data_IF_633880664485
#
_entry.id   IF_633880664485
#
_cell.length_a   1.000
_cell.length_b   1.000
_cell.length_c   1.000
_cell.angle_alpha   90.00
_cell.angle_beta   90.00
_cell.angle_gamma   90.00
#
_symmetry.space_group_name_H-M   'P 1'
#
loop_
_entity.id
_entity.type
_entity.pdbx_description
1 polymer ?
#
# COMPACT_ATOMS: atom_id res chain seq x y z
N UNK A 1 25.70 20.83 34.17
CA UNK A 1 24.42 19.46 33.39
C UNK A 1 24.86 19.31 32.18
N UNK A 2 24.44 17.70 31.69
CA UNK A 2 24.44 17.55 30.54
C UNK A 2 22.87 17.82 29.46
N UNK A 3 23.28 18.65 28.19
CA UNK A 3 21.91 18.65 27.52
C UNK A 3 21.14 17.72 27.46
N UNK A 4 19.86 17.73 27.38
CA UNK A 4 18.79 17.37 27.14
C UNK A 4 18.46 17.01 25.89
N UNK A 5 18.58 15.88 25.29
CA UNK A 5 18.75 15.80 23.27
C UNK A 5 17.03 15.02 24.03
N UNK A 6 15.97 15.41 22.89
CA UNK A 6 14.78 14.50 23.12
C UNK A 6 14.84 14.02 21.24
N UNK A 7 14.10 13.35 20.88
CA UNK A 7 13.88 12.76 19.95
C UNK A 7 12.41 11.82 19.92
N UNK A 8 11.36 11.97 18.69
CA UNK A 8 10.24 11.31 18.51
C UNK A 8 10.28 10.59 17.94
N UNK A 9 9.74 8.94 17.61
CA UNK A 9 9.41 8.49 16.31
C UNK A 9 8.48 7.11 16.78
N UNK A 10 8.27 6.21 15.64
CA UNK A 10 7.48 5.13 15.65
C UNK A 10 8.36 3.82 16.16
N UNK A 11 9.99 3.79 16.33
CA UNK A 11 10.94 3.02 16.33
C UNK A 11 10.08 1.40 16.12
N UNK A 12 9.28 0.90 15.22
CA UNK A 12 8.55 -0.06 14.86
C UNK A 12 9.46 -0.87 14.18
N UNK A 13 9.70 -2.09 14.21
CA UNK A 13 11.30 -2.93 13.75
C UNK A 13 12.67 -2.44 13.59
N UNK A 14 13.22 -2.20 14.84
CA UNK A 14 14.03 -1.41 15.31
C UNK A 14 15.29 -2.26 15.22
N UNK A 15 16.01 -1.23 13.79
CA UNK A 15 17.23 -1.44 12.75
C UNK A 15 18.55 -0.68 13.34
N UNK A 16 19.83 -0.97 12.19
CA UNK A 16 20.92 0.08 12.69
C UNK A 16 20.60 1.46 12.45
N UNK A 17 19.40 1.74 11.97
CA UNK A 17 19.70 3.52 11.32
C UNK A 17 18.89 3.92 11.99
N UNK A 18 17.72 3.17 13.02
CA UNK A 18 17.69 3.72 14.26
C UNK A 18 18.51 3.52 15.46
N UNK A 19 19.46 2.82 15.63
CA UNK A 19 20.71 3.05 16.68
C UNK A 19 21.74 4.08 16.05
N UNK A 20 22.12 3.82 14.83
CA UNK A 20 22.97 5.02 14.25
C UNK A 20 22.38 6.59 14.74
N UNK A 21 21.35 6.49 14.60
CA UNK A 21 20.50 7.94 14.82
C UNK A 21 20.44 8.25 16.10
N UNK A 22 20.42 7.62 17.03
CA UNK A 22 20.41 7.28 18.97
C UNK A 22 22.01 7.85 19.05
N UNK A 23 22.69 7.39 18.53
CA UNK A 23 24.36 7.46 18.31
C UNK A 23 24.35 8.94 18.07
N UNK A 24 24.04 9.32 17.22
CA UNK A 24 24.16 10.79 16.66
C UNK A 24 23.42 11.61 17.51
N UNK A 25 22.34 11.53 18.22
CA UNK A 25 21.53 12.44 18.88
C UNK A 25 21.84 12.39 20.23
N UNK A 26 23.12 11.45 20.30
CA UNK A 26 23.49 11.15 22.37
C UNK A 26 24.66 12.44 21.97
N UNK A 27 25.51 12.27 20.98
CA UNK A 27 26.45 13.40 20.83
C UNK A 27 26.53 14.94 21.76
N UNK A 28 25.12 15.19 21.30
CA UNK A 28 24.32 16.33 21.51
C UNK A 28 23.88 16.87 23.28
N UNK A 29 24.24 15.69 23.94
CA UNK A 29 23.71 15.42 25.28
C UNK A 29 22.89 14.14 25.55
N UNK A 30 22.58 14.25 26.91
CA UNK A 30 21.98 12.99 27.39
C UNK A 30 20.44 12.80 26.40
N UNK A 31 20.05 11.57 25.94
CA UNK A 31 19.33 11.43 24.93
C UNK A 31 17.68 10.89 25.60
N UNK A 32 16.51 11.02 25.26
CA UNK A 32 15.53 10.91 25.89
C UNK A 32 14.69 10.52 24.42
N UNK A 33 14.35 9.46 24.78
CA UNK A 33 13.00 9.14 23.42
C UNK A 33 11.52 8.95 23.45
N UNK A 34 10.77 9.81 22.99
CA UNK A 34 9.18 9.55 22.77
C UNK A 34 8.91 8.61 21.78
N UNK A 35 8.34 7.48 22.14
CA UNK A 35 7.62 6.68 21.22
C UNK A 35 6.08 6.77 21.33
N UNK A 36 5.47 7.10 19.70
CA UNK A 36 4.38 6.88 19.49
C UNK A 36 3.72 5.82 20.11
N UNK A 37 2.53 6.07 20.54
CA UNK A 37 1.62 5.11 20.89
C UNK A 37 1.35 3.79 19.77
N UNK A 38 0.39 2.82 20.37
CA UNK A 38 -0.16 2.26 19.01
C UNK A 38 -1.44 2.64 18.36
N UNK A 39 -1.76 3.32 19.09
CA UNK A 39 -3.03 4.03 18.59
C UNK A 39 -2.56 4.95 17.77
N UNK A 40 -2.07 6.08 18.08
CA UNK A 40 -1.30 7.15 17.38
C UNK A 40 -0.50 6.60 16.07
N UNK A 41 0.08 5.62 15.75
CA UNK A 41 0.69 4.98 14.95
C UNK A 41 -0.29 4.46 13.96
N UNK A 42 -1.47 3.95 14.42
CA UNK A 42 -2.87 3.55 13.66
C UNK A 42 -3.67 4.70 12.89
N UNK A 43 -3.81 5.44 13.61
CA UNK A 43 -4.48 7.01 13.02
C UNK A 43 -3.65 7.46 12.18
N UNK A 44 -2.45 7.79 12.49
CA UNK A 44 -1.52 8.52 11.66
C UNK A 44 -0.55 7.88 10.17
N UNK A 45 -0.61 6.70 10.49
CA UNK A 45 -0.09 5.74 9.14
C UNK A 45 -1.08 4.93 8.84
N UNK A 46 -2.24 4.97 9.32
CA UNK A 46 -3.33 3.90 8.79
C UNK A 46 -2.64 2.64 8.66
N UNK A 47 -2.36 1.74 9.55
CA UNK A 47 -1.79 0.50 10.14
C UNK A 47 -1.15 0.04 11.36
N UNK A 48 -1.06 -1.61 11.82
CA UNK A 48 -0.88 -1.69 13.08
C UNK A 48 0.71 -1.64 13.23
N UNK A 49 1.08 -1.69 14.12
CA UNK A 49 2.76 -2.09 14.54
C UNK A 49 3.03 -3.13 14.64
N UNK A 50 4.03 -4.00 14.25
CA UNK A 50 4.43 -4.97 13.95
C UNK A 50 4.71 -5.90 15.73
N UNK A 51 5.19 -5.05 16.46
CA UNK A 51 6.06 -4.58 17.85
C UNK A 51 4.73 -3.47 18.72
N UNK A 52 4.32 -3.78 19.52
CA UNK A 52 3.60 -3.24 20.87
C UNK A 52 4.29 -2.13 20.98
N UNK A 53 3.73 -1.09 21.78
CA UNK A 53 4.47 -0.04 22.05
C UNK A 53 5.27 -0.64 23.40
N UNK A 54 4.58 -1.43 23.86
CA UNK A 54 5.65 -1.73 25.34
C UNK A 54 6.79 -2.63 24.86
N UNK A 55 6.71 -3.23 23.72
CA UNK A 55 8.18 -4.42 22.87
C UNK A 55 8.92 -2.94 22.31
N UNK A 56 8.37 -2.26 21.58
CA UNK A 56 9.03 -1.00 20.92
C UNK A 56 9.84 -0.46 22.49
N UNK A 57 9.02 0.42 23.61
CA UNK A 57 9.66 0.97 24.79
C UNK A 57 10.83 0.25 25.40
N UNK A 58 10.94 -1.54 25.34
CA UNK A 58 11.76 -1.91 26.30
C UNK A 58 13.05 -2.49 25.18
N UNK A 59 12.81 -2.37 23.97
CA UNK A 59 14.16 -2.52 23.12
C UNK A 59 14.84 -1.36 23.17
N UNK A 60 13.94 -0.04 23.11
CA UNK A 60 14.65 1.21 22.75
C UNK A 60 15.64 1.76 24.16
N UNK A 61 15.03 1.27 25.25
CA UNK A 61 15.64 1.33 26.59
C UNK A 61 16.66 0.30 27.09
N UNK A 62 16.65 -0.40 25.80
CA UNK A 62 17.91 -1.23 26.07
C UNK A 62 19.12 -0.71 25.14
N UNK A 63 19.43 0.20 24.36
CA UNK A 63 20.01 1.08 23.77
C UNK A 63 21.19 1.82 24.70
N UNK A 64 22.19 1.48 24.62
CA UNK A 64 23.34 2.08 25.36
C UNK A 64 23.49 3.93 25.03
N UNK A 65 22.67 3.85 23.91
CA UNK A 65 22.95 5.50 23.93
C UNK A 65 21.39 6.16 24.44
N UNK A 66 20.82 5.50 24.43
CA UNK A 66 19.42 6.16 25.51
C UNK A 66 19.44 5.74 26.98
N UNK A 67 19.36 7.69 27.29
CA UNK A 67 19.34 7.64 28.77
C UNK A 67 17.95 6.96 29.42
N UNK A 68 16.68 7.48 28.80
CA UNK A 68 15.47 6.95 28.68
C UNK A 68 14.54 7.15 28.11
N UNK A 69 13.22 6.66 27.63
CA UNK A 69 12.60 6.06 26.70
C UNK A 69 10.77 6.22 27.73
N UNK A 70 9.82 6.76 26.88
CA UNK A 70 8.98 6.67 27.48
C UNK A 70 7.63 6.31 25.85
N UNK A 71 6.90 5.77 26.44
CA UNK A 71 5.66 6.29 24.79
C UNK A 71 4.64 7.71 25.17
N UNK A 72 4.80 8.12 24.39
CA UNK A 72 4.20 9.67 24.20
C UNK A 72 3.02 9.66 24.68
N UNK A 73 2.23 10.56 25.26
CA UNK A 73 1.51 10.46 26.07
C UNK A 73 -0.27 11.24 25.34
N UNK A 74 0.19 11.99 23.73
CA UNK A 74 -0.68 12.44 23.06
C UNK A 74 -1.19 11.89 22.31
N UNK A 75 -1.73 12.76 20.96
CA UNK A 75 -1.85 12.08 19.77
C UNK A 75 -1.74 12.78 18.97
N UNK A 76 -1.72 12.41 17.80
CA UNK A 76 -1.66 13.45 16.34
C UNK A 76 -0.18 13.40 15.55
N UNK A 77 0.67 14.38 14.88
CA UNK A 77 1.68 14.64 14.74
C UNK A 77 2.25 15.65 15.71
N UNK A 78 2.04 15.92 17.05
CA UNK A 78 2.68 16.06 17.90
C UNK A 78 2.29 15.81 19.00
N UNK A 79 2.25 13.92 19.07
CA UNK A 79 1.96 13.11 20.37
C UNK A 79 2.82 13.49 21.53
N UNK A 80 3.95 13.88 21.21
CA UNK A 80 4.82 14.09 22.46
C UNK A 80 4.80 15.59 22.92
N UNK A 81 3.87 16.44 22.70
CA UNK A 81 4.10 17.72 23.05
C UNK A 81 3.73 18.00 24.46
N UNK A 82 3.17 17.30 25.46
CA UNK A 82 2.74 17.36 26.77
C UNK A 82 4.21 16.96 27.80
N UNK A 83 4.69 16.01 26.97
CA UNK A 83 5.43 15.15 27.80
C UNK A 83 7.32 15.84 27.33
N UNK A 84 7.23 16.78 26.17
CA UNK A 84 8.29 17.26 25.76
C UNK A 84 8.26 18.92 26.98
N UNK A 85 6.90 19.07 27.27
CA UNK A 85 7.22 20.65 27.94
C UNK A 85 7.28 20.04 29.40
N UNK A 86 7.03 18.98 29.60
CA UNK A 86 7.01 18.23 31.13
C UNK A 86 8.75 17.70 31.36
N UNK A 87 9.29 17.45 30.15
CA UNK A 87 10.88 17.25 29.95
C UNK A 87 12.01 18.31 30.03
N UNK A 88 11.39 19.67 29.33
CA UNK A 88 12.09 20.80 28.77
C UNK A 88 13.17 20.38 28.57
N UNK A 89 13.78 19.25 27.05
CA UNK A 89 14.30 19.79 26.32
C UNK A 89 15.24 20.77 25.53
N UNK A 90 17.00 20.62 26.04
CA UNK A 90 17.02 21.78 25.26
C UNK A 90 17.45 21.55 23.69
N UNK A 91 17.16 20.24 23.27
CA UNK A 91 17.61 20.23 21.79
C UNK A 91 16.55 18.81 21.50
N UNK A 92 15.68 19.37 20.16
CA UNK A 92 15.20 18.22 19.62
C UNK A 92 15.29 17.59 17.99
N UNK A 93 16.12 16.66 18.52
CA UNK A 93 17.15 16.19 17.31
C UNK A 93 15.98 15.26 16.14
N UNK A 94 15.69 15.72 15.01
CA UNK A 94 15.09 15.18 13.90
C UNK A 94 15.71 14.48 13.15
N UNK A 95 15.14 13.58 12.07
CA UNK A 95 15.71 13.23 10.89
C UNK A 95 14.73 14.04 9.71
N UNK A 96 15.61 14.12 8.55
CA UNK A 96 14.89 15.30 7.52
C UNK A 96 13.19 15.03 7.19
N UNK A 97 13.33 13.58 6.87
CA UNK A 97 11.57 13.17 6.98
C UNK A 97 10.97 13.38 8.08
N UNK A 98 11.36 13.75 9.41
CA UNK A 98 10.58 13.94 10.15
C UNK A 98 10.46 15.50 10.71
N UNK A 99 11.25 16.07 9.77
CA UNK A 99 11.11 17.51 9.94
C UNK A 99 9.74 17.44 9.11
N UNK A 100 8.95 19.14 10.14
CA UNK A 100 7.75 19.07 9.65
C UNK A 100 7.80 20.85 10.21
N UNK A 101 6.91 22.04 9.16
CA UNK A 101 6.93 23.36 9.89
C UNK A 101 6.35 23.20 11.47
N UNK A 102 5.05 22.37 11.65
CA UNK A 102 4.69 22.42 12.77
C UNK A 102 5.70 21.72 14.03
N UNK A 103 6.43 21.40 13.82
CA UNK A 103 7.32 20.63 14.80
C UNK A 103 8.30 22.11 14.66
N UNK A 104 8.84 22.29 13.56
CA UNK A 104 10.05 24.10 14.20
C UNK A 104 9.04 24.66 14.60
N UNK A 105 7.97 25.38 14.72
CA UNK A 105 7.06 26.31 15.53
C UNK A 105 6.95 25.94 16.64
N UNK A 106 6.54 24.63 16.62
CA UNK A 106 6.45 24.19 18.46
C UNK A 106 7.99 23.99 19.59
N UNK A 107 9.16 24.10 18.49
CA UNK A 107 10.19 24.27 19.34
C UNK A 107 10.80 25.63 19.70
N UNK A 108 10.25 26.71 18.51
CA UNK A 108 10.55 27.96 18.68
C UNK A 108 9.92 28.65 19.89
N UNK A 109 8.40 28.32 19.85
CA UNK A 109 7.40 28.45 20.76
C UNK A 109 7.65 28.52 22.10
N UNK A 110 8.67 27.23 22.50
CA UNK A 110 9.52 26.63 23.81
C UNK A 110 11.02 26.94 23.82
N UNK A 111 11.33 27.46 22.90
CA UNK A 111 12.92 27.76 23.21
C UNK A 111 14.04 26.72 22.95
N UNK A 112 13.34 25.69 22.11
CA UNK A 112 14.11 24.04 22.01
C UNK A 112 14.69 24.33 21.09
N UNK A 113 16.08 23.90 20.49
CA UNK A 113 16.85 23.98 19.07
C UNK A 113 16.34 22.91 18.84
N UNK A 114 15.88 22.87 17.65
CA UNK A 114 15.65 22.19 16.30
C UNK A 114 16.90 21.77 15.71
N UNK A 115 17.72 20.31 15.82
CA UNK A 115 18.23 19.52 14.61
C UNK A 115 18.06 18.58 13.73
N UNK A 116 18.73 18.58 13.20
CA UNK A 116 18.26 17.50 11.98
C UNK A 116 19.35 17.35 11.80
N UNK A 117 18.81 15.48 11.61
CA UNK A 117 20.13 14.53 11.61
C UNK A 117 21.03 14.70 9.96
N UNK A 118 22.02 13.84 10.19
CA UNK A 118 22.75 14.34 8.87
C UNK A 118 22.26 12.75 8.45
N UNK A 119 21.84 11.66 8.85
CA UNK A 119 21.49 10.60 8.09
C UNK A 119 23.01 9.41 7.70
N UNK A 120 23.67 9.65 8.72
CA UNK A 120 24.47 9.08 7.93
C UNK A 120 24.80 7.57 8.79
N UNK A 121 24.87 6.42 8.10
CA UNK A 121 25.02 4.81 8.52
C UNK A 121 26.56 4.75 9.55
N UNK A 122 26.35 3.85 10.21
CA UNK A 122 27.27 3.25 10.91
C UNK A 122 28.37 2.85 10.11
N UNK A 123 29.82 2.90 10.32
CA UNK A 123 30.70 2.47 9.24
C UNK A 123 30.33 1.11 8.91
N UNK A 124 30.60 0.21 7.44
CA UNK A 124 30.80 -0.90 7.40
C UNK A 124 29.23 -1.68 7.51
N UNK A 125 27.79 -0.46 7.68
CA UNK A 125 26.48 -0.73 7.72
C UNK A 125 25.84 -0.42 6.85
N UNK A 126 24.89 -1.47 5.83
CA UNK A 126 24.16 -0.72 4.87
C UNK A 126 22.90 0.49 5.67
N UNK A 127 22.50 1.16 4.55
CA UNK A 127 21.42 1.86 5.19
C UNK A 127 20.37 1.30 5.12
N UNK A 128 19.83 1.43 6.08
CA UNK A 128 18.00 0.49 6.74
C UNK A 128 17.16 1.52 7.24
N UNK A 129 16.13 1.67 6.51
CA UNK A 129 14.91 2.07 7.05
C UNK A 129 13.57 0.82 7.38
N UNK A 130 12.45 1.32 7.93
CA UNK A 130 11.63 0.67 8.78
C UNK A 130 10.90 0.29 7.52
N UNK A 131 10.90 1.16 6.68
CA UNK A 131 10.15 1.23 5.10
C UNK A 131 10.70 -0.18 4.04
N UNK A 132 11.90 -0.25 3.89
CA UNK A 132 12.83 -1.02 3.36
C UNK A 132 12.47 -2.78 3.83
N UNK A 133 12.65 -2.81 5.36
CA UNK A 133 12.38 -3.89 5.93
C UNK A 133 11.09 -4.32 6.18
N UNK A 134 9.94 -3.94 5.84
CA UNK A 134 8.65 -4.06 6.00
C UNK A 134 8.74 -4.44 4.31
N UNK A 135 9.45 -4.34 3.14
CA UNK A 135 9.62 -4.43 2.16
C UNK A 135 10.35 -6.32 1.62
N UNK A 136 10.65 -6.53 2.96
CA UNK A 136 11.59 -7.53 2.84
C UNK A 136 10.20 -8.78 3.12
N UNK A 137 9.16 -8.29 4.01
CA UNK A 137 7.98 -9.03 3.81
C UNK A 137 7.48 -9.71 2.24
N UNK A 138 7.51 -10.38 2.18
CA UNK A 138 7.22 -11.09 0.44
C UNK A 138 5.85 -11.45 0.39
N UNK A 139 5.28 -10.93 1.16
CA UNK A 139 3.43 -11.32 0.80
C UNK A 139 3.02 -9.84 -0.43
N UNK A 140 2.87 -10.40 -1.64
CA UNK A 140 2.49 -9.76 -3.00
C UNK A 140 1.48 -8.86 -2.76
N UNK A 141 1.56 -7.99 -3.47
CA UNK A 141 0.72 -7.09 -4.12
C UNK A 141 -0.22 -7.62 -5.32
N UNK A 142 -1.73 -7.04 -5.31
CA UNK A 142 -2.50 -7.77 -6.68
C UNK A 142 -2.94 -6.48 -7.63
N UNK A 143 -2.59 -6.17 -8.74
CA UNK A 143 -3.37 -6.08 -9.76
C UNK A 143 -4.31 -6.30 -10.47
N UNK A 144 -5.51 -5.43 -10.42
CA UNK A 144 -6.79 -5.46 -11.54
C UNK A 144 -6.60 -5.23 -12.86
N UNK A 145 -6.17 -6.35 -13.89
CA UNK A 145 -6.11 -6.06 -15.19
C UNK A 145 -7.53 -5.34 -16.02
N UNK A 146 -8.30 -6.31 -15.57
CA UNK A 146 -9.74 -5.81 -15.79
C UNK A 146 -11.02 -6.69 -15.30
N UNK A 147 -12.50 -6.07 -15.49
CA UNK A 147 -13.37 -7.05 -14.98
C UNK A 147 -13.48 -6.86 -13.36
N UNK A 148 -12.64 -6.04 -12.28
CA UNK A 148 -13.01 -5.41 -11.18
C UNK A 148 -14.45 -4.65 -11.01
N UNK A 149 -14.85 -5.06 -9.47
CA UNK A 149 -16.20 -4.79 -9.71
C UNK A 149 -17.26 -6.19 -9.73
N UNK A 150 -16.97 -7.06 -10.07
CA UNK A 150 -18.02 -8.25 -10.77
C UNK A 150 -17.72 -9.38 -9.81
N UNK A 151 -16.59 -9.30 -8.76
CA UNK A 151 -16.35 -10.08 -7.51
C UNK A 151 -17.77 -9.76 -6.47
N UNK A 152 -18.19 -8.43 -6.89
CA UNK A 152 -19.36 -8.36 -6.10
C UNK A 152 -20.66 -8.72 -6.85
N UNK A 153 -21.77 -9.12 -5.82
CA UNK A 153 -22.72 -9.90 -5.97
C UNK A 153 -23.63 -8.49 -6.44
N UNK A 154 -24.01 -7.70 -5.96
CA UNK A 154 -24.62 -6.47 -6.38
C UNK A 154 -23.91 -5.77 -7.67
N UNK A 155 -23.11 -6.45 -8.48
CA UNK A 155 -22.65 -6.21 -9.52
C UNK A 155 -22.94 -7.34 -10.68
N UNK A 156 -22.70 -8.59 -10.62
CA UNK A 156 -22.68 -10.15 -10.57
C UNK A 156 -23.78 -10.40 -11.24
N UNK A 157 -24.76 -10.14 -10.10
CA UNK A 157 -25.99 -10.53 -10.26
C UNK A 157 -26.95 -10.31 -11.26
N UNK A 158 -26.47 -8.61 -12.27
CA UNK A 158 -26.73 -8.61 -13.60
C UNK A 158 -26.46 -9.70 -14.93
N UNK A 159 -25.35 -9.82 -14.37
CA UNK A 159 -24.42 -10.38 -15.83
C UNK A 159 -23.29 -10.76 -15.27
N UNK A 160 -23.38 -12.13 -15.27
CA UNK A 160 -22.29 -12.91 -14.93
C UNK A 160 -20.37 -12.50 -15.27
N UNK A 161 -19.45 -12.59 -15.16
CA UNK A 161 -18.10 -12.24 -15.76
C UNK A 161 -17.05 -12.57 -14.76
N UNK A 162 -15.80 -12.18 -15.28
CA UNK A 162 -14.60 -12.47 -14.75
C UNK A 162 -13.66 -11.25 -14.55
N UNK A 163 -12.91 -11.53 -13.12
CA UNK A 163 -11.83 -10.38 -12.89
C UNK A 163 -10.88 -11.07 -13.01
N UNK A 164 -10.01 -10.38 -14.09
CA UNK A 164 -8.76 -10.78 -14.03
C UNK A 164 -6.98 -10.00 -13.09
N UNK A 165 -6.77 -11.20 -12.45
CA UNK A 165 -5.61 -10.68 -11.92
C UNK A 165 -4.25 -11.01 -11.79
N UNK A 166 -3.40 -10.16 -11.39
CA UNK A 166 -2.16 -10.55 -11.36
C UNK A 166 -1.19 -10.19 -10.04
N UNK A 167 -0.07 -11.29 -9.69
CA UNK A 167 0.11 -11.03 -8.21
C UNK A 167 1.77 -11.05 -8.66
N UNK A 168 1.98 -9.58 -7.81
CA UNK A 168 3.26 -8.65 -8.41
C UNK A 168 4.16 -8.64 -6.57
N UNK A 169 5.20 -8.87 -7.41
CA UNK A 169 6.70 -9.18 -6.47
C UNK A 169 6.26 -7.96 -5.59
N UNK A 170 6.84 -7.60 -3.92
CA UNK A 170 6.95 -6.47 -3.51
C UNK A 170 8.30 -5.88 -4.04
N UNK A 171 8.08 -3.81 -4.09
CA UNK A 171 9.15 -3.45 -4.66
C UNK A 171 9.12 -2.27 -3.92
N UNK A 172 10.51 -1.50 -3.41
CA UNK A 172 10.53 -0.22 -2.49
C UNK A 172 9.95 0.56 -2.94
N UNK A 173 10.21 0.66 -4.39
CA UNK A 173 8.63 1.79 -4.84
C UNK A 173 7.50 1.63 -4.74
N UNK A 174 6.77 0.64 -4.27
CA UNK A 174 5.33 0.52 -3.85
C UNK A 174 5.29 1.10 -2.52
N UNK A 175 4.78 2.38 -2.63
CA UNK A 175 4.20 2.88 -1.20
C UNK A 175 3.01 3.02 -0.90
N UNK A 176 2.68 3.09 0.28
CA UNK A 176 1.16 2.72 0.93
C UNK A 176 -0.03 3.95 0.18
N UNK A 177 0.07 4.31 -1.70
CA UNK A 177 -0.88 4.57 -2.29
C UNK A 177 -2.24 4.29 -2.16
N UNK A 178 -2.15 2.54 -1.68
CA UNK A 178 -3.62 2.31 -1.46
C UNK A 178 -3.91 1.45 -3.24
N UNK A 179 -5.07 0.61 -3.30
CA UNK A 179 -5.27 0.17 -4.85
C UNK A 179 -4.50 -1.18 -5.09
N UNK A 180 -3.71 -1.38 -4.80
CA UNK A 180 -3.24 -3.01 -4.75
C UNK A 180 -3.55 -3.89 -3.94
N UNK A 181 -4.41 -4.18 -3.66
CA UNK A 181 -4.98 -5.03 -2.13
C UNK A 181 -4.31 -4.86 -1.06
N UNK A 182 -4.83 -3.27 -0.95
CA UNK A 182 -3.68 -3.00 0.49
C UNK A 182 -4.16 -3.56 1.53
N UNK A 183 -5.35 -3.36 1.78
CA UNK A 183 -6.24 -4.19 2.69
C UNK A 183 -6.04 -5.87 3.18
N UNK A 184 -6.13 -6.73 1.91
CA UNK A 184 -6.03 -8.16 2.25
C UNK A 184 -4.22 -8.05 2.13
N UNK A 185 -3.62 -7.44 1.84
CA UNK A 185 -2.30 -7.33 1.94
C UNK A 185 -2.06 -7.06 3.07
N UNK A 186 -2.11 -6.37 4.07
CA UNK A 186 -2.02 -6.10 5.35
C UNK A 186 -3.26 -7.34 6.31
N UNK A 187 -4.16 -8.08 5.85
CA UNK A 187 -4.39 -9.01 6.67
C UNK A 187 -3.68 -10.19 6.26
N UNK A 188 -3.03 -10.57 4.83
CA UNK A 188 -2.18 -11.50 5.04
C UNK A 188 -0.67 -11.41 5.80
N UNK A 189 -0.37 -10.09 6.22
CA UNK A 189 0.72 -9.47 7.04
C UNK A 189 0.70 -10.18 8.37
N UNK A 190 -0.38 -9.45 8.73
CA UNK A 190 -0.62 -9.90 10.16
C UNK A 190 -1.09 -11.69 10.51
N UNK A 191 -1.92 -12.20 9.37
CA UNK A 191 -1.33 -13.61 9.54
C UNK A 191 -0.35 -14.21 9.72
N UNK A 192 0.36 -13.98 8.62
CA UNK A 192 1.64 -14.61 8.16
C UNK A 192 3.09 -13.87 8.28
N UNK A 193 2.49 -12.77 8.61
CA UNK A 193 4.25 -11.84 8.65
C UNK A 193 5.13 -11.81 7.64
N UNK A 194 5.71 -12.78 7.35
CA UNK A 194 6.44 -12.84 5.79
C UNK A 194 6.60 -12.80 4.57
N UNK A 195 5.83 -14.17 4.64
CA UNK A 195 5.41 -14.99 3.51
C UNK A 195 4.17 -15.57 3.23
N UNK A 196 3.48 -15.89 2.19
CA UNK A 196 2.55 -17.16 2.52
C UNK A 196 2.92 -18.40 2.44
N UNK A 197 2.33 -18.74 3.80
CA UNK A 197 2.72 -20.21 3.96
C UNK A 197 2.71 -21.29 2.57
N UNK A 198 3.62 -22.87 2.78
CA UNK A 198 2.90 -23.38 1.91
C UNK A 198 1.40 -24.22 2.13
N UNK A 199 1.09 -24.39 0.80
CA UNK A 199 -0.32 -24.98 1.42
C UNK A 199 -1.47 -25.20 0.01
N UNK A 200 -2.71 -25.58 0.06
CA UNK A 200 -2.99 -25.03 -0.79
C UNK A 200 -3.81 -23.67 -0.74
N UNK A 201 -3.70 -23.18 -2.16
CA UNK A 201 -3.75 -21.63 -2.49
C UNK A 201 -5.22 -21.29 -2.13
N UNK A 202 -6.31 -22.07 -2.40
CA UNK A 202 -7.52 -21.80 -2.99
C UNK A 202 -7.82 -21.10 -1.09
N UNK A 203 -7.63 -22.11 -0.19
CA UNK A 203 -8.10 -22.57 1.24
C UNK A 203 -7.06 -21.71 1.98
N UNK A 204 -5.72 -20.73 1.62
CA UNK A 204 -5.17 -20.00 1.96
C UNK A 204 -5.57 -18.50 1.45
N UNK A 205 -6.16 -18.01 0.37
CA UNK A 205 -6.84 -17.05 0.07
C UNK A 205 -8.81 -17.19 0.98
N UNK A 206 -8.82 -18.07 0.89
CA UNK A 206 -9.89 -18.27 1.93
C UNK A 206 -9.87 -17.89 3.21
N UNK A 207 -8.84 -17.94 3.87
CA UNK A 207 -8.46 -17.63 5.05
C UNK A 207 -8.02 -16.16 5.31
N UNK A 208 -7.39 -15.63 4.53
CA UNK A 208 -7.45 -14.16 4.22
C UNK A 208 -9.21 -13.69 3.61
N UNK A 209 -9.71 -13.86 2.95
CA UNK A 209 -10.93 -13.41 2.43
C UNK A 209 -11.66 -13.29 4.10
N UNK A 210 -12.01 -14.20 4.67
CA UNK A 210 -12.58 -14.24 5.82
C UNK A 210 -11.89 -13.52 6.83
N UNK A 211 -10.57 -13.22 7.22
CA UNK A 211 -9.99 -12.48 8.21
C UNK A 211 -10.56 -11.06 7.63
N UNK A 212 -10.56 -10.63 6.57
CA UNK A 212 -11.04 -9.29 6.28
C UNK A 212 -12.58 -9.18 6.49
N UNK A 213 -13.16 -10.12 6.31
CA UNK A 213 -14.84 -10.22 6.40
C UNK A 213 -15.30 -11.11 7.72
N UNK A 214 -14.63 -10.52 8.75
CA UNK A 214 -15.34 -11.15 10.19
C UNK A 214 -17.09 -11.11 9.82
N UNK A 215 -17.68 -12.11 10.70
CA UNK A 215 -19.31 -12.09 11.10
C UNK A 215 -19.58 -10.73 11.41
N UNK A 216 -20.56 -10.28 10.63
CA UNK A 216 -21.25 -8.86 10.94
C UNK A 216 -20.43 -7.71 10.66
N UNK A 217 -19.97 -8.01 9.40
CA UNK A 217 -18.80 -6.66 8.96
C UNK A 217 -20.56 -5.80 8.01
N UNK A 218 -20.35 -4.79 7.91
CA UNK A 218 -21.23 -4.32 7.40
C UNK A 218 -21.24 -4.18 6.25
N UNK A 219 -19.79 -4.32 5.29
CA UNK A 219 -19.91 -4.60 4.14
C UNK A 219 -18.64 -5.16 3.66
N UNK A 220 -18.57 -6.30 2.72
CA UNK A 220 -17.84 -7.18 2.50
C UNK A 220 -17.30 -6.92 1.16
N UNK A 221 -15.81 -7.05 1.59
CA UNK A 221 -15.01 -6.69 0.45
C UNK A 221 -15.11 -8.04 -0.24
N UNK A 222 -14.80 -8.23 -1.94
CA UNK A 222 -14.63 -9.04 -2.94
C UNK A 222 -13.81 -10.10 -2.13
N UNK A 223 -13.47 -11.01 -3.51
CA UNK A 223 -12.79 -11.85 -3.02
C UNK A 223 -11.52 -12.15 -3.93
N UNK A 224 -11.41 -11.21 -5.13
CA UNK A 224 -10.67 -10.51 -5.96
C UNK A 224 -9.44 -10.29 -5.45
N UNK A 225 -9.12 -9.61 -4.17
CA UNK A 225 -8.18 -9.08 -3.47
C UNK A 225 -7.49 -10.05 -2.94
N UNK A 226 -8.20 -10.97 -2.09
CA UNK A 226 -7.55 -12.24 -1.25
C UNK A 226 -7.21 -13.14 -1.74
N UNK A 227 -7.80 -13.15 -2.98
CA UNK A 227 -7.19 -14.73 -4.37
C UNK A 227 -5.92 -13.95 -5.35
N UNK A 228 -6.78 -12.48 -5.09
CA UNK A 228 -5.32 -11.60 -6.37
C UNK A 228 -3.73 -12.04 -5.06
N UNK A 229 -3.73 -11.97 -3.88
CA UNK A 229 -2.62 -11.63 -2.92
C UNK A 229 -2.09 -13.51 -3.22
N UNK A 230 -2.89 -14.52 -2.60
CA UNK A 230 -2.21 -15.37 -2.59
C UNK A 230 -1.89 -16.15 -3.91
N UNK A 231 -2.75 -16.60 -4.90
CA UNK A 231 -2.71 -16.75 -6.37
C UNK A 231 -1.05 -16.65 -7.24
N UNK A 232 -0.22 -17.25 -7.55
CA UNK A 232 0.93 -16.09 -8.35
C UNK A 232 0.37 -16.65 -9.64
N UNK A 233 0.76 -15.63 -10.73
CA UNK A 233 0.67 -15.31 -11.64
C UNK A 233 -0.54 -14.69 -12.53
N UNK A 234 -1.24 -15.34 -13.49
CA UNK A 234 -2.36 -14.38 -14.01
C UNK A 234 -3.42 -15.32 -13.63
N UNK A 235 -4.31 -14.39 -13.25
CA UNK A 235 -5.89 -15.29 -12.88
C UNK A 235 -7.08 -14.81 -13.07
N UNK A 236 -7.58 -15.82 -13.75
CA UNK A 236 -9.37 -15.52 -14.02
C UNK A 236 -10.17 -15.85 -13.52
N UNK A 237 -10.66 -15.02 -12.58
CA UNK A 237 -11.63 -15.34 -11.47
C UNK A 237 -13.29 -15.30 -11.89
N UNK A 238 -14.22 -15.99 -12.62
CA UNK A 238 -15.40 -16.43 -12.86
C UNK A 238 -16.49 -16.10 -11.70
N UNK A 239 -16.81 -15.18 -11.65
CA UNK A 239 -18.21 -14.55 -10.75
C UNK A 239 -19.46 -14.98 -11.53
N UNK A 240 -20.40 -15.10 -10.45
CA UNK A 240 -22.10 -15.27 -10.55
C UNK A 240 -22.52 -15.30 -9.64
N UNK A 241 -23.00 -13.96 -9.34
CA UNK A 241 -23.59 -13.66 -8.02
C UNK A 241 -23.16 -14.21 -6.80
N UNK A 242 -22.01 -14.55 -6.85
CA UNK A 242 -21.50 -14.62 -5.48
C UNK A 242 -20.23 -14.05 -5.42
N UNK A 243 -19.83 -13.72 -3.68
CA UNK A 243 -18.16 -12.88 -3.29
C UNK A 243 -17.22 -14.37 -3.74
N UNK A 244 -17.22 -15.40 -3.78
CA UNK A 244 -16.24 -16.32 -4.52
C UNK A 244 -16.65 -16.77 -5.56
N UNK A 245 -15.39 -17.03 -6.92
CA UNK A 245 -15.48 -17.44 -8.18
C UNK A 245 -16.06 -18.92 -8.37
N UNK A 246 -16.81 -19.08 -8.81
CA UNK A 246 -17.24 -20.02 -9.29
C UNK A 246 -16.29 -20.80 -10.41
N UNK A 247 -15.16 -20.70 -10.48
CA UNK A 247 -13.89 -20.83 -11.49
C UNK A 247 -13.08 -19.91 -11.57
N UNK A 248 -11.50 -20.86 -11.19
CA UNK A 248 -9.96 -19.73 -11.46
C UNK A 248 -9.57 -20.73 -12.57
N UNK A 249 -9.04 -19.85 -13.39
CA UNK A 249 -8.31 -20.26 -14.24
C UNK A 249 -7.20 -19.75 -14.06
N UNK A 250 -5.74 -20.30 -14.20
CA UNK A 250 -4.11 -19.45 -14.12
C UNK A 250 -3.89 -19.41 -14.95
N UNK A 251 -2.72 -19.10 -15.51
CA UNK A 251 -1.83 -18.86 -16.67
C UNK A 251 -0.15 -18.75 -16.31
N UNK A 252 0.17 -19.99 -16.42
CA UNK A 252 1.67 -20.01 -15.61
C UNK A 252 2.81 -19.90 -16.46
N UNK A 253 2.28 -19.32 -17.72
CA UNK A 253 3.04 -19.18 -19.30
C UNK A 253 4.14 -18.37 -19.06
N UNK A 254 5.76 -18.10 -19.12
CA UNK A 254 6.45 -17.56 -18.98
C UNK A 254 6.51 -16.22 -19.92
N UNK A 255 6.58 -16.55 -21.27
CA UNK A 255 5.83 -16.00 -22.41
C UNK A 255 5.09 -15.08 -22.41
N UNK A 256 3.71 -15.16 -21.70
CA UNK A 256 2.88 -14.75 -21.30
C UNK A 256 2.73 -13.87 -20.07
N UNK A 257 3.67 -14.38 -19.37
CA UNK A 257 3.87 -13.04 -18.00
C UNK A 257 5.05 -12.57 -18.25
N UNK A 258 5.88 -12.69 -19.00
CA UNK A 258 7.14 -11.68 -19.47
C UNK A 258 6.50 -10.63 -20.86
N UNK A 259 5.67 -10.97 -21.25
CA UNK A 259 4.84 -9.88 -22.06
C UNK A 259 4.04 -8.57 -20.82
N UNK A 260 3.53 -9.81 -20.29
CA UNK A 260 2.80 -8.42 -19.54
C UNK A 260 4.03 -7.23 -18.32
N UNK A 261 4.67 -8.02 -17.92
CA UNK A 261 5.98 -7.69 -17.49
C UNK A 261 6.25 -5.98 -18.27
N UNK A 262 7.15 -6.64 -19.38
CA UNK A 262 7.49 -5.39 -20.64
C UNK A 262 6.68 -4.42 -20.49
N UNK A 263 5.17 -4.77 -20.74
CA UNK A 263 4.44 -3.58 -21.18
C UNK A 263 3.52 -3.01 -20.33
N UNK A 264 3.39 -3.31 -18.63
CA UNK A 264 2.71 -3.23 -18.05
C UNK A 264 3.36 -1.84 -17.14
N UNK A 265 3.15 -1.12 -16.77
CA UNK A 265 3.56 0.51 -15.94
C UNK A 265 2.85 0.99 -14.96
N UNK A 266 3.48 0.89 -13.64
CA UNK A 266 2.74 2.15 -12.77
C UNK A 266 2.98 3.43 -12.54
N UNK A 267 2.22 4.31 -12.76
CA UNK A 267 2.71 5.67 -12.85
C UNK A 267 1.98 5.97 -11.10
N UNK A 268 2.77 6.69 -10.26
CA UNK A 268 2.40 6.81 -9.14
C UNK A 268 1.40 7.99 -8.90
N UNK A 269 0.07 7.87 -7.96
CA UNK A 269 -0.73 8.93 -7.84
C UNK A 269 -0.43 9.68 -6.27
N UNK A 270 -1.24 10.85 -6.06
CA UNK A 270 -2.13 11.08 -5.01
C UNK A 270 -2.43 9.76 -4.04
N UNK A 271 -2.75 10.07 -2.41
CA UNK A 271 -3.26 8.87 -1.81
C UNK A 271 -4.96 9.16 -2.02
N UNK A 272 -5.51 8.53 -1.90
CA UNK A 272 -7.38 8.56 -1.57
C UNK A 272 -7.33 9.87 -0.48
N UNK A 273 -8.35 10.54 -0.64
CA UNK A 273 -8.69 11.71 0.72
C UNK A 273 -9.78 10.58 1.18
N UNK A 274 -9.46 11.60 2.56
CA UNK A 274 -9.88 10.39 4.14
C UNK A 274 -11.07 10.26 3.58
N UNK A 275 -12.07 11.59 2.83
CA UNK A 275 -13.47 11.31 2.39
C UNK A 275 -14.17 10.51 1.19
N UNK A 276 -12.57 10.09 0.42
CA UNK A 276 -13.30 9.05 -0.37
C UNK A 276 -14.35 8.10 0.01
N UNK A 277 -15.39 8.16 -0.61
CA UNK A 277 -16.30 6.91 -1.07
C UNK A 277 -16.77 6.57 -2.55
N UNK A 278 -16.43 5.49 -2.77
CA UNK A 278 -16.23 5.10 -4.36
C UNK A 278 -18.24 4.94 -4.33
N UNK A 279 -18.64 4.43 -3.20
CA UNK A 279 -20.22 3.98 -3.67
C UNK A 279 -21.26 5.06 -3.15
N UNK A 280 -21.07 6.12 -2.86
CA UNK A 280 -21.50 7.24 -3.01
C UNK A 280 -22.72 7.86 -4.06
N UNK A 281 -22.02 7.53 -5.34
CA UNK A 281 -22.99 7.43 -6.58
C UNK A 281 -22.69 6.21 -7.56
N UNK A 282 -23.43 5.57 -7.70
CA UNK A 282 -23.54 4.27 -8.53
C UNK A 282 -24.48 4.05 -9.20
N UNK A 283 -24.31 3.71 -10.57
CA UNK A 283 -25.30 3.41 -11.54
C UNK A 283 -24.80 1.81 -11.85
N UNK A 284 -25.13 1.10 -11.18
CA UNK A 284 -25.30 -0.26 -11.49
C UNK A 284 -26.26 -0.56 -12.47
N UNK A 285 -26.13 -1.65 -13.38
CA UNK A 285 -27.41 -2.52 -14.18
C UNK A 285 -26.60 -3.25 -15.00
N UNK A 286 -27.31 -3.87 -16.08
CA UNK A 286 -27.32 -5.08 -16.76
C UNK A 286 -26.35 -4.44 -17.73
N UNK A 287 -26.54 -3.42 -18.49
CA UNK A 287 -25.51 -3.14 -19.49
C UNK A 287 -24.18 -2.59 -19.23
N UNK A 288 -23.68 -1.82 -18.10
CA UNK A 288 -22.72 -1.78 -17.33
C UNK A 288 -22.07 -3.08 -16.90
N UNK A 289 -22.62 -3.82 -16.19
CA UNK A 289 -22.40 -5.22 -16.00
C UNK A 289 -21.75 -6.51 -17.16
N UNK A 290 -22.22 -6.27 -18.52
CA UNK A 290 -22.15 -6.75 -19.47
C UNK A 290 -20.69 -6.21 -19.97
N UNK A 291 -21.04 -5.02 -20.21
CA UNK A 291 -19.79 -4.14 -20.80
C UNK A 291 -18.02 -4.65 -19.91
N UNK A 292 -18.59 -4.79 -19.11
CA UNK A 292 -17.18 -4.66 -18.01
C UNK A 292 -16.72 -6.31 -18.55
N UNK A 293 -17.70 -7.23 -18.07
CA UNK A 293 -17.63 -8.54 -18.64
C UNK A 293 -17.14 -9.09 -20.06
N UNK A 294 -17.86 -8.41 -20.88
CA UNK A 294 -17.44 -8.23 -22.23
C UNK A 294 -15.40 -7.74 -22.48
N UNK A 295 -15.39 -6.60 -21.53
CA UNK A 295 -14.06 -6.14 -21.45
C UNK A 295 -13.04 -7.39 -21.23
N UNK A 296 -13.09 -7.73 -20.01
CA UNK A 296 -12.65 -8.76 -19.34
C UNK A 296 -12.23 -9.72 -20.28
N UNK A 297 -13.19 -10.09 -21.10
CA UNK A 297 -13.01 -11.46 -21.63
C UNK A 297 -11.83 -11.27 -22.90
N UNK A 298 -12.25 -9.51 -23.80
CA UNK A 298 -11.48 -9.60 -24.23
C UNK A 298 -10.09 -9.37 -23.81
N UNK A 299 -9.90 -8.68 -22.93
CA UNK A 299 -8.90 -8.40 -22.34
C UNK A 299 -7.83 -9.61 -22.00
N UNK A 300 -8.90 -10.58 -21.69
CA UNK A 300 -8.07 -12.06 -21.28
C UNK A 300 -7.44 -12.67 -22.99
N UNK A 301 -7.85 -12.82 -23.48
CA UNK A 301 -7.66 -13.22 -24.94
C UNK A 301 -6.81 -12.24 -25.72
N UNK A 302 -6.37 -11.13 -25.87
CA UNK A 302 -5.51 -10.47 -25.84
C UNK A 302 -4.58 -10.50 -25.19
N UNK A 303 -4.36 -10.67 -24.02
CA UNK A 303 -2.80 -11.54 -23.11
C UNK A 303 -2.88 -12.38 -23.79
N UNK A 304 -3.38 -13.91 -23.63
CA UNK A 304 -3.19 -14.93 -24.44
C UNK A 304 -2.78 -14.98 -25.38
N UNK A 305 -2.95 -13.86 -26.50
CA UNK A 305 -2.62 -13.55 -27.87
C UNK A 305 -1.25 -12.58 -28.05
N UNK A 306 -0.65 -12.28 -26.61
CA UNK A 306 -0.32 -11.25 -26.48
C UNK A 306 -0.02 -10.07 -27.31
N UNK A 307 -1.37 -9.30 -28.05
CA UNK A 307 -1.47 -8.49 -28.68
C UNK A 307 -2.11 -7.25 -27.64
N UNK A 308 -0.27 -6.42 -27.42
CA UNK A 308 -0.65 -5.16 -26.82
C UNK A 308 -1.80 -4.01 -27.15
N UNK A 309 -2.02 -4.16 -28.24
CA UNK A 309 -3.04 -3.21 -29.02
C UNK A 309 -4.68 -3.50 -28.48
N UNK A 310 -4.70 -4.62 -28.75
CA UNK A 310 -6.05 -5.55 -27.86
C UNK A 310 -6.17 -5.21 -26.47
N UNK A 311 -5.04 -5.73 -25.90
CA UNK A 311 -4.89 -5.48 -24.69
C UNK A 311 -4.99 -4.47 -24.29
N UNK A 312 -4.30 -2.94 -24.68
CA UNK A 312 -4.63 -1.67 -24.28
C UNK A 312 -6.23 -1.23 -24.27
N UNK A 313 -6.51 -1.57 -25.20
CA UNK A 313 -7.98 -1.52 -25.68
C UNK A 313 -8.96 -1.88 -24.56
N UNK A 314 -8.78 -3.13 -24.34
CA UNK A 314 -9.46 -4.00 -23.33
C UNK A 314 -9.65 -3.44 -21.94
N UNK A 315 -8.59 -3.06 -21.79
CA UNK A 315 -8.38 -3.03 -20.17
C UNK A 315 -9.19 -1.13 -20.19
N UNK A 316 -8.72 -0.47 -21.04
CA UNK A 316 -9.42 0.92 -21.03
C UNK A 316 -11.07 0.67 -20.81
N UNK A 317 -11.50 -0.16 -22.16
CA UNK A 317 -13.28 -0.59 -22.14
C UNK A 317 -13.29 -0.82 -20.68
N UNK A 318 -12.53 -1.89 -20.01
CA UNK A 318 -12.76 -2.39 -18.81
C UNK A 318 -13.54 -1.19 -17.89
N UNK A 319 -12.31 -0.04 -17.76
CA UNK A 319 -12.37 0.95 -16.64
C UNK A 319 -13.17 1.44 -17.36
N UNK A 320 -13.19 1.83 -18.41
CA UNK A 320 -14.43 2.65 -18.54
C UNK A 320 -16.12 2.53 -18.63
N UNK A 321 -16.15 1.18 -18.10
CA UNK A 321 -17.23 0.57 -17.82
C UNK A 321 -17.40 0.34 -16.09
N UNK A 322 -16.75 0.58 -15.57
CA UNK A 322 -16.13 0.75 -13.85
C UNK A 322 -16.81 2.13 -13.92
N UNK A 323 -16.25 2.73 -14.14
CA UNK A 323 -16.49 4.62 -14.07
C UNK A 323 -18.01 4.92 -14.78
N UNK A 324 -18.66 4.08 -15.73
CA UNK A 324 -19.87 4.76 -15.53
C UNK A 324 -21.16 3.91 -14.45
N UNK A 325 -20.26 2.65 -13.87
CA UNK A 325 -20.98 2.65 -12.89
C UNK A 325 -20.48 2.82 -11.40
N UNK A 326 -19.64 3.43 -11.35
CA UNK A 326 -19.11 3.78 -10.18
C UNK A 326 -18.35 5.88 -10.82
N UNK A 327 -18.89 6.53 -11.10
CA UNK A 327 -18.29 7.65 -11.55
C UNK A 327 -17.05 8.17 -10.47
N UNK A 328 -17.12 8.05 -9.04
CA UNK A 328 -16.30 8.73 -7.99
C UNK A 328 -15.21 8.32 -8.11
N UNK A 329 -15.17 6.80 -8.99
CA UNK A 329 -13.40 6.33 -9.40
C UNK A 329 -12.33 7.45 -9.85
N UNK A 330 -12.98 8.40 -10.34
CA UNK A 330 -12.39 9.44 -11.26
C UNK A 330 -12.40 10.87 -10.62
N UNK A 331 -11.16 11.08 -9.66
CA UNK A 331 -11.25 12.23 -9.16
C UNK A 331 -9.94 13.57 -9.90
N UNK A 332 -10.16 14.85 -9.73
CA UNK A 332 -9.43 15.57 -10.32
C UNK A 332 -8.38 15.64 -10.80
N UNK A 333 -7.49 14.95 -9.53
CA UNK A 333 -6.26 14.85 -9.77
C UNK A 333 -6.11 13.36 -10.68
N UNK A 334 -6.34 12.09 -10.53
CA UNK A 334 -6.52 10.59 -11.41
C UNK A 334 -7.16 11.51 -12.93
N UNK A 335 -8.11 12.45 -13.07
CA UNK A 335 -8.35 12.52 -14.35
C UNK A 335 -7.48 13.66 -15.26
N UNK A 336 -6.44 14.56 -14.01
CA UNK A 336 -5.13 15.09 -14.51
C UNK A 336 -4.23 14.18 -15.05
N UNK A 337 -3.99 13.21 -14.26
CA UNK A 337 -3.27 12.04 -14.57
C UNK A 337 -3.21 11.47 -16.00
N UNK A 338 -4.62 10.68 -16.09
CA UNK A 338 -4.97 10.14 -17.66
C UNK A 338 -4.79 10.98 -18.58
N UNK A 339 -5.26 12.69 -18.25
CA UNK A 339 -5.11 13.39 -19.41
C UNK A 339 -3.47 13.37 -19.91
N UNK A 340 -2.94 13.54 -19.01
CA UNK A 340 -1.22 13.10 -19.40
C UNK A 340 -0.65 11.95 -20.05
N UNK A 341 -1.06 10.92 -19.79
CA UNK A 341 -0.63 9.82 -20.79
C UNK A 341 -1.53 9.11 -21.65
N UNK A 342 -3.04 9.53 -21.75
CA UNK A 342 -3.96 8.66 -22.73
C UNK A 342 -3.71 8.53 -24.33
N UNK A 343 -2.92 9.56 -24.70
CA UNK A 343 -2.77 9.97 -26.10
C UNK A 343 -1.39 9.17 -26.35
N UNK A 344 -0.60 8.53 -25.40
CA UNK A 344 0.62 8.30 -25.27
C UNK A 344 1.22 7.16 -25.13
N UNK A 345 -0.21 6.24 -24.53
CA UNK A 345 -0.10 4.81 -24.18
C UNK A 345 -1.31 3.88 -24.84
N UNK A 346 -1.10 2.47 -24.98
CA UNK A 346 -1.94 1.70 -25.77
C UNK A 346 -3.31 1.56 -24.78
N UNK A 347 -3.25 1.59 -23.33
CA UNK A 347 -4.50 2.03 -22.86
C UNK A 347 -4.02 2.13 -21.00
N UNK A 348 -5.02 1.90 -20.34
CA UNK A 348 -4.78 2.39 -19.09
C UNK A 348 -6.21 2.39 -18.15
N UNK A 349 -5.66 2.66 -16.89
CA UNK A 349 -6.74 1.86 -15.82
C UNK A 349 -5.79 2.63 -14.82
N UNK A 350 -7.02 2.65 -13.03
CA UNK A 350 -6.64 3.15 -12.15
C UNK A 350 -6.86 1.96 -11.24
N UNK A 351 -5.91 1.51 -10.58
CA UNK A 351 -5.55 0.35 -9.62
C UNK A 351 -7.11 0.45 -8.50
N UNK A 352 -7.78 -0.50 -8.23
CA UNK A 352 -8.57 -0.73 -7.35
C UNK A 352 -10.06 -0.03 -7.58
N UNK A 353 -10.24 0.40 -6.36
CA UNK A 353 -11.57 1.19 -6.50
C UNK A 353 -11.09 2.83 -6.82
N UNK A 354 -9.89 3.11 -7.22
CA UNK A 354 -10.08 4.52 -7.74
C UNK A 354 -9.93 5.20 -6.72
N UNK A 355 -10.24 6.59 -7.51
CA UNK A 355 -9.68 7.81 -6.22
C UNK A 355 -8.43 8.27 -6.02
N UNK A 356 -7.33 7.44 -6.27
CA UNK A 356 -6.01 7.49 -6.59
C UNK A 356 -4.86 5.88 -6.45
N UNK A 357 -3.91 6.24 -5.55
CA UNK A 357 -2.88 4.39 -6.22
C UNK A 357 -1.88 5.26 -7.48
N UNK A 358 -1.90 4.09 -7.99
CA UNK A 358 -1.59 4.02 -8.84
C UNK A 358 -2.92 4.23 -10.60
N UNK A 359 -2.13 4.90 -11.57
CA UNK A 359 -2.28 4.47 -12.83
C UNK A 359 -1.40 3.79 -13.83
N UNK A 360 -2.27 2.45 -13.89
CA UNK A 360 -2.03 1.12 -14.93
C UNK A 360 -1.84 1.85 -16.12
N UNK A 361 -1.01 1.76 -17.06
CA UNK A 361 -0.66 2.29 -18.85
C UNK A 361 0.18 1.32 -18.90
N UNK A 362 -0.39 0.89 -20.17
CA UNK A 362 0.11 -0.59 -21.11
C UNK A 362 1.05 0.16 -22.30
N UNK A 363 2.13 0.29 -22.60
CA UNK A 363 2.70 0.73 -23.31
C UNK A 363 4.02 -0.25 -23.80
N UNK A 364 4.28 -0.48 -24.97
CA UNK A 364 5.02 -0.76 -25.58
C UNK A 364 6.94 -0.15 -25.28
N UNK A 365 6.32 1.40 -24.97
CA UNK A 365 7.99 2.13 -25.10
C UNK A 365 7.91 2.28 -23.45
N UNK A 366 9.52 2.59 -23.04
CA UNK A 366 9.48 3.22 -21.57
C UNK A 366 8.78 4.21 -21.10
N UNK A 367 8.08 4.43 -19.77
CA UNK A 367 7.60 5.57 -19.39
C UNK A 367 8.02 6.36 -18.14
N UNK A 368 8.59 7.21 -18.43
CA UNK A 368 9.52 7.80 -17.75
C UNK A 368 9.19 8.01 -16.17
N UNK A 369 9.35 7.85 -14.80
CA UNK A 369 8.99 7.95 -13.45
C UNK A 369 8.07 6.95 -13.58
N UNK A 370 7.34 6.21 -14.09
CA UNK A 370 6.64 4.66 -14.30
C UNK A 370 7.73 3.80 -13.72
N UNK A 371 7.21 2.77 -12.92
CA UNK A 371 7.81 1.57 -12.50
C UNK A 371 7.30 0.14 -12.84
N UNK A 372 8.16 -0.38 -13.26
CA UNK A 372 7.86 -1.80 -13.67
C UNK A 372 7.58 -2.54 -12.96
N UNK A 373 6.73 -3.62 -13.06
CA UNK A 373 6.56 -4.72 -12.20
C UNK A 373 7.19 -6.16 -12.16
N UNK A 374 7.13 -6.70 -11.81
CA UNK A 374 7.38 -8.26 -11.30
C UNK A 374 6.44 -9.26 -10.83
N UNK A 375 6.21 -9.71 -11.89
CA UNK A 375 4.88 -11.07 -11.41
C UNK A 375 5.19 -11.87 -10.58
N UNK A 376 5.16 -12.28 -9.56
CA UNK A 376 4.94 -13.56 -8.51
C UNK A 376 4.72 -14.91 -9.68
N UNK A 377 5.72 -15.85 -9.93
CA UNK A 377 5.34 -16.73 -10.30
C UNK A 377 5.29 -17.88 -9.62
N UNK A 378 5.75 -18.43 -8.17
CA UNK A 378 5.37 -19.42 -7.36
C UNK A 378 4.95 -19.24 -5.90
#
# INVERSE_FOLDING_TARGET
MSKKVFVSGCYDMLHSGHVAFFKEASTYGDLYVGIGSDATIRDLKDRKTINTEQERLYMVKAIRYVKDAFVNSGSGILDFAEDVIALKPDIFFVNSDGYTPGKKRFCEEHGIELVVSKRIPEAGLPTRSTTALRQECKIPYRIDLAGGWLDQPYVSKYHPGAVLTINIEPDYDFNNRGGMSTSSRKAAIEMWHIDIPEGDRETLAKMVFRYENPPGSPYISGSQDAIGIVMPCLNKLNYDNNYWPTNIESIKDDDVLDFIEKNLWLIPLAPRDNKYDVLADTHIDAEGAKRLADAAEACWQALIAKDIDAWGKATTESFMAQVAMFPNMISEHVQKAIDEYKDHVKGYKITGAGGGGYLVVISDQNIDKAIQIRIRRK
#
